data_IF_729525414473
#
_entry.id   IF_729525414473
#
_cell.length_a   1.000
_cell.length_b   1.000
_cell.length_c   1.000
_cell.angle_alpha   90.00
_cell.angle_beta   90.00
_cell.angle_gamma   90.00
#
_symmetry.space_group_name_H-M   'P 1'
#
loop_
_entity.id
_entity.type
_entity.pdbx_description
1 polymer ?
#
# COMPACT_ATOMS: atom_id res chain seq x y z
N UNK A 1 -48.60 -12.08 0.60
CA UNK A 1 -47.82 -11.80 1.14
C UNK A 1 -46.71 -10.81 1.06
N UNK A 2 -45.89 -10.10 2.28
CA UNK A 2 -45.30 -8.83 1.59
C UNK A 2 -43.48 -9.35 1.31
N UNK A 3 -43.50 -8.87 0.38
CA UNK A 3 -41.88 -8.44 -0.14
C UNK A 3 -40.66 -8.60 0.71
N UNK A 4 -40.22 -9.54 0.51
CA UNK A 4 -38.47 -9.38 1.19
C UNK A 4 -37.81 -9.43 -0.08
N UNK A 5 -37.34 -8.31 -0.49
CA UNK A 5 -36.20 -7.96 -1.77
C UNK A 5 -34.98 -7.66 -0.53
N UNK A 6 -34.09 -8.98 -0.34
CA UNK A 6 -32.82 -8.99 0.13
C UNK A 6 -32.19 -8.45 -0.40
N UNK A 7 -31.55 -7.48 -1.36
CA UNK A 7 -30.21 -6.77 -2.07
C UNK A 7 -29.58 -6.33 -1.00
N UNK A 8 -28.98 -7.05 -0.68
CA UNK A 8 -27.66 -7.06 0.62
C UNK A 8 -26.79 -6.58 -0.54
N UNK A 9 -26.33 -5.20 -0.30
CA UNK A 9 -25.38 -4.48 -0.34
C UNK A 9 -23.98 -5.21 -0.99
N UNK A 10 -23.93 -4.97 -2.18
CA UNK A 10 -22.42 -4.19 -2.77
C UNK A 10 -21.56 -3.48 -2.04
N UNK A 11 -21.24 -4.72 -1.61
CA UNK A 11 -19.47 -4.08 -0.54
C UNK A 11 -18.57 -3.79 -1.84
N UNK A 12 -18.68 -2.67 -2.61
CA UNK A 12 -17.86 -2.06 -3.43
C UNK A 12 -16.75 -1.66 -1.97
N UNK A 13 -15.70 -2.23 -2.11
CA UNK A 13 -14.72 -1.57 -1.37
C UNK A 13 -14.19 -1.15 -3.44
N UNK A 14 -14.64 -0.06 -2.64
CA UNK A 14 -13.93 1.14 -4.32
C UNK A 14 -12.53 1.20 -3.52
N UNK A 15 -11.50 0.43 -4.18
CA UNK A 15 -9.96 0.53 -3.57
C UNK A 15 -9.99 2.09 -4.53
N UNK A 16 -10.31 3.20 -3.41
CA UNK A 16 -9.58 4.27 -4.80
C UNK A 16 -8.19 4.23 -4.50
N UNK A 17 -7.93 3.60 -5.73
CA UNK A 17 -6.65 4.08 -6.00
C UNK A 17 -6.56 5.20 -7.02
N UNK A 18 -5.94 6.45 -6.44
CA UNK A 18 -6.14 7.88 -6.88
C UNK A 18 -5.14 7.80 -8.25
N UNK A 19 -5.60 6.88 -9.37
CA UNK A 19 -4.50 7.02 -10.48
C UNK A 19 -4.68 8.19 -11.59
N UNK A 20 -4.21 9.56 -10.73
CA UNK A 20 -4.31 10.60 -11.71
C UNK A 20 -3.07 11.09 -11.42
N UNK A 21 -1.80 10.49 -12.18
CA UNK A 21 -0.72 10.97 -11.54
C UNK A 21 0.58 10.42 -12.63
N UNK A 22 1.83 10.65 -13.17
CA UNK A 22 2.76 10.21 -13.25
C UNK A 22 3.42 9.26 -12.45
N UNK A 23 2.97 7.75 -12.40
CA UNK A 23 3.98 7.23 -11.81
C UNK A 23 4.68 7.20 -10.46
N UNK A 24 5.71 8.15 -10.20
CA UNK A 24 6.27 8.85 -9.61
C UNK A 24 5.36 9.62 -8.22
N UNK A 25 4.28 10.26 -8.60
CA UNK A 25 3.21 10.58 -7.72
C UNK A 25 1.99 9.54 -7.09
N UNK A 26 2.15 7.91 -7.00
CA UNK A 26 1.37 6.99 -6.35
C UNK A 26 1.99 6.75 -5.25
N UNK A 27 0.67 6.95 -3.99
CA UNK A 27 1.01 6.54 -3.01
C UNK A 27 -0.10 5.48 -2.66
N UNK A 28 0.53 4.32 -2.09
CA UNK A 28 -0.48 3.75 -1.32
C UNK A 28 -0.72 3.82 0.18
N UNK A 29 -1.59 3.59 1.00
CA UNK A 29 -1.48 3.78 2.70
C UNK A 29 -2.47 2.82 3.28
N UNK A 30 -2.09 2.21 4.23
CA UNK A 30 -2.99 1.56 5.33
C UNK A 30 -2.75 -0.10 4.54
N UNK A 31 -3.77 -0.70 5.10
CA UNK A 31 -4.22 -2.35 4.47
C UNK A 31 -3.70 -2.90 2.93
N UNK A 32 -3.79 -1.77 2.51
CA UNK A 32 -3.20 -1.92 0.84
C UNK A 32 -1.85 -1.42 0.57
N UNK A 33 -1.02 -0.80 1.49
CA UNK A 33 0.35 -0.97 1.59
C UNK A 33 0.93 -1.86 2.77
N UNK A 34 0.26 -2.33 3.75
CA UNK A 34 0.78 -3.67 3.98
C UNK A 34 0.71 -5.10 3.31
N UNK A 35 0.07 -5.10 2.58
CA UNK A 35 -0.47 -6.29 1.77
C UNK A 35 0.81 -6.31 0.69
N UNK A 36 1.08 -4.92 -0.12
CA UNK A 36 2.22 -4.79 -1.09
C UNK A 36 3.69 -5.36 -0.02
N UNK A 37 3.91 -4.78 1.06
CA UNK A 37 5.09 -5.96 1.68
C UNK A 37 4.51 -7.09 1.87
N UNK A 38 3.43 -7.61 2.13
CA UNK A 38 3.34 -9.18 3.05
C UNK A 38 3.46 -10.07 1.57
N UNK A 39 2.93 -8.97 0.12
CA UNK A 39 2.47 -9.91 -0.78
C UNK A 39 3.65 -10.02 -2.26
N UNK A 40 4.67 -9.00 -1.63
CA UNK A 40 5.37 -8.20 -2.43
C UNK A 40 7.08 -9.13 -2.34
N UNK A 41 8.32 -8.79 -3.20
CA UNK A 41 9.62 -9.19 -2.76
C UNK A 41 10.40 -7.80 -2.30
N UNK A 42 10.47 -8.36 -1.06
CA UNK A 42 11.05 -7.25 -0.01
C UNK A 42 12.57 -7.43 -0.13
N UNK A 43 13.38 -6.47 -1.26
CA UNK A 43 14.81 -6.70 -1.57
C UNK A 43 15.79 -6.00 -0.44
N UNK A 44 14.94 -5.00 0.47
CA UNK A 44 15.75 -4.31 1.03
C UNK A 44 14.64 -4.09 2.58
N UNK A 45 15.08 -3.91 3.42
CA UNK A 45 15.06 -3.38 4.69
C UNK A 45 15.80 -2.64 6.04
N UNK A 46 15.18 -1.17 6.32
CA UNK A 46 16.05 -0.91 7.59
C UNK A 46 15.19 -0.26 8.05
N UNK A 47 15.76 0.62 9.46
CA UNK A 47 14.93 1.07 10.47
C UNK A 47 15.62 2.49 10.87
N UNK A 48 15.06 3.21 11.06
CA UNK A 48 15.57 4.60 11.42
C UNK A 48 14.75 5.41 13.32
N UNK A 49 15.47 5.62 14.20
CA UNK A 49 15.11 6.64 15.11
C UNK A 49 14.62 7.83 15.26
N UNK A 50 13.00 8.11 15.03
CA UNK A 50 12.83 9.04 15.42
C UNK A 50 11.97 9.69 17.07
N UNK A 51 11.65 11.02 17.10
CA UNK A 51 11.28 11.83 18.48
C UNK A 51 10.26 10.38 19.03
N UNK A 52 8.95 9.82 18.23
CA UNK A 52 8.28 9.05 18.91
C UNK A 52 8.02 7.86 18.73
N UNK A 53 9.45 7.12 18.64
CA UNK A 53 9.70 5.99 17.96
C UNK A 53 10.53 5.06 17.19
N UNK A 54 10.28 3.92 16.37
CA UNK A 54 11.07 3.40 15.25
C UNK A 54 10.12 3.49 13.91
N UNK A 55 11.15 3.99 13.03
CA UNK A 55 10.84 3.64 12.20
C UNK A 55 11.02 3.04 10.51
N UNK A 56 10.25 1.97 10.13
CA UNK A 56 10.82 0.62 9.01
C UNK A 56 11.10 1.34 8.12
N UNK A 57 11.62 1.02 7.41
CA UNK A 57 11.86 1.04 5.78
C UNK A 57 11.53 -0.59 5.15
N UNK A 58 11.12 -0.65 3.79
CA UNK A 58 10.77 -1.82 3.06
C UNK A 58 10.64 -1.64 1.56
N UNK A 59 12.18 -2.13 1.01
CA UNK A 59 11.92 -1.79 -0.48
C UNK A 59 11.29 -2.95 -0.94
N UNK A 60 10.47 -2.45 -1.96
CA UNK A 60 9.45 -3.69 -2.19
C UNK A 60 8.94 -3.81 -3.58
N UNK A 61 9.46 -4.89 -4.48
CA UNK A 61 9.34 -4.92 -5.81
C UNK A 61 7.42 -5.74 -5.41
N UNK A 62 6.61 -4.89 -6.33
CA UNK A 62 5.17 -5.44 -6.51
C UNK A 62 4.88 -4.73 -7.79
N UNK A 63 3.98 -5.74 -8.63
CA UNK A 63 3.53 -5.17 -9.70
C UNK A 63 4.39 -4.75 -11.02
N UNK A 64 5.46 -5.40 -10.69
CA UNK A 64 6.29 -4.58 -11.70
C UNK A 64 7.11 -3.19 -11.45
N UNK A 65 6.84 -2.82 -10.39
CA UNK A 65 7.08 -1.35 -9.83
C UNK A 65 8.74 -1.77 -8.47
N UNK A 66 9.23 -1.38 -8.29
CA UNK A 66 10.08 -0.93 -6.97
C UNK A 66 9.03 0.06 -5.81
N UNK A 67 8.82 -0.17 -4.55
CA UNK A 67 8.19 0.93 -3.78
C UNK A 67 8.95 0.65 -2.77
N UNK A 68 9.07 2.13 -2.35
CA UNK A 68 9.54 2.31 -0.51
C UNK A 68 8.49 2.37 0.18
N UNK A 69 8.23 1.20 0.95
CA UNK A 69 7.48 1.35 1.95
C UNK A 69 7.98 1.76 3.09
N UNK A 70 7.50 2.73 4.03
CA UNK A 70 7.42 2.81 5.26
C UNK A 70 6.30 2.72 6.20
N UNK A 71 6.59 2.18 7.47
CA UNK A 71 5.88 1.57 8.17
C UNK A 71 6.45 2.73 9.95
N UNK A 72 5.84 3.27 10.08
CA UNK A 72 5.52 3.57 11.46
C UNK A 72 4.18 3.25 12.63
N UNK A 73 4.55 3.27 13.71
CA UNK A 73 3.27 3.31 14.77
C UNK A 73 2.00 3.32 14.36
N UNK A 74 0.92 2.29 13.46
CA UNK A 74 -0.31 2.31 12.99
C UNK A 74 -0.49 2.95 11.56
N UNK A 75 0.62 3.21 11.09
CA UNK A 75 0.85 3.99 9.92
C UNK A 75 1.97 3.57 8.70
N UNK A 76 1.14 2.76 7.44
CA UNK A 76 2.28 2.48 6.48
C UNK A 76 1.58 2.97 5.16
N UNK A 77 2.61 3.01 4.60
CA UNK A 77 2.53 3.87 3.38
C UNK A 77 3.47 3.50 2.21
N UNK A 78 3.58 3.12 0.89
CA UNK A 78 4.04 2.53 0.14
C UNK A 78 4.37 3.60 -1.36
N UNK A 79 5.51 4.48 -1.80
CA UNK A 79 5.13 5.07 -3.06
C UNK A 79 6.44 4.60 -3.99
N UNK A 80 6.00 4.76 -5.29
CA UNK A 80 6.99 3.94 -5.96
C UNK A 80 8.53 5.04 -5.94
N UNK A 81 9.14 4.11 -6.32
CA UNK A 81 11.32 4.80 -5.96
C UNK A 81 11.52 4.55 -7.76
N UNK A 82 10.77 3.30 -8.27
CA UNK A 82 11.52 3.52 -9.91
C UNK A 82 10.83 2.44 -10.56
N UNK A 83 10.74 2.62 -12.11
CA UNK A 83 10.09 1.24 -12.89
C UNK A 83 10.93 0.04 -12.70
N UNK A 84 10.67 -1.03 -12.34
CA UNK A 84 11.86 -2.11 -12.44
C UNK A 84 12.23 -2.67 -13.52
N UNK A 85 13.40 -2.29 -13.66
CA UNK A 85 14.08 -2.78 -15.05
C UNK A 85 14.56 -4.07 -14.35
N UNK A 86 13.57 -4.98 -14.96
CA UNK A 86 14.33 -6.24 -15.08
C UNK A 86 15.16 -7.01 -15.64
#
# INVERSE_FOLDING_TARGET
MKILSVVLSFMTWHEYVEESGSPENWVVVGEAAERMIVSGTVTKSYSTEVQYGVKHFYVVLYSGYQWLCEQATYRISCRVETEGQQ
#
